data_IF_525540720419
#
_entry.id   IF_525540720419
#
_cell.length_a   1.000
_cell.length_b   1.000
_cell.length_c   1.000
_cell.angle_alpha   90.00
_cell.angle_beta   90.00
_cell.angle_gamma   90.00
#
_symmetry.space_group_name_H-M   'P 1'
#
loop_
_entity.id
_entity.type
_entity.pdbx_description
1 polymer ?
#
# COMPACT_ATOMS: atom_id res chain seq x y z
N UNK A 1 -8.54 -4.61 18.57
CA UNK A 1 -7.66 -3.50 17.65
C UNK A 1 -6.94 -3.91 16.09
N UNK A 2 -6.06 -5.43 16.30
CA UNK A 2 -5.37 -5.79 15.38
C UNK A 2 -6.15 -6.54 14.12
N UNK A 3 -7.10 -7.70 14.95
CA UNK A 3 -8.03 -8.28 13.54
C UNK A 3 -8.90 -7.19 13.24
N UNK A 4 -9.31 -5.82 13.18
CA UNK A 4 -9.81 -4.66 12.14
C UNK A 4 -8.28 -4.38 11.36
N UNK A 5 -7.83 -4.40 11.47
CA UNK A 5 -6.42 -3.55 10.80
C UNK A 5 -6.43 -4.79 9.80
N UNK A 6 -6.28 -6.33 10.39
CA UNK A 6 -6.05 -7.02 9.55
C UNK A 6 -7.22 -7.42 8.27
N UNK A 7 -8.56 -7.69 8.94
CA UNK A 7 -9.46 -7.58 7.99
C UNK A 7 -9.49 -6.46 6.77
N UNK A 8 -9.18 -5.32 7.38
CA UNK A 8 -8.98 -4.03 6.17
C UNK A 8 -8.00 -4.50 5.08
N UNK A 9 -6.33 -4.80 5.48
CA UNK A 9 -5.64 -5.56 4.78
C UNK A 9 -5.86 -6.25 3.83
N UNK A 10 -6.97 -6.90 4.37
CA UNK A 10 -7.24 -8.37 3.62
C UNK A 10 -8.30 -7.65 2.62
N UNK A 11 -8.82 -6.94 2.70
CA UNK A 11 -9.92 -5.93 1.58
C UNK A 11 -9.43 -5.57 0.75
N UNK A 12 -8.15 -4.50 1.02
CA UNK A 12 -7.27 -3.67 0.23
C UNK A 12 -6.66 -5.04 -0.63
N UNK A 13 -6.17 -5.92 0.06
CA UNK A 13 -5.60 -7.16 -1.26
C UNK A 13 -6.62 -7.51 -2.13
N UNK A 14 -7.60 -8.12 -1.64
CA UNK A 14 -8.10 -8.46 -2.45
C UNK A 14 -9.13 -7.83 -3.44
N UNK A 15 -9.46 -6.69 -3.51
CA UNK A 15 -9.44 -5.51 -4.50
C UNK A 15 -8.70 -5.01 -5.45
N UNK A 16 -7.39 -5.24 -4.40
CA UNK A 16 -5.98 -4.85 -5.47
C UNK A 16 -5.83 -5.97 -6.81
N UNK A 17 -5.88 -7.30 -6.03
CA UNK A 17 -6.21 -8.62 -7.01
C UNK A 17 -7.15 -8.30 -8.46
N UNK A 18 -8.09 -7.93 -7.75
CA UNK A 18 -9.23 -7.83 -8.90
C UNK A 18 -9.14 -7.08 -9.58
N UNK A 19 -8.51 -5.62 -9.52
CA UNK A 19 -7.87 -4.45 -10.20
C UNK A 19 -7.08 -4.92 -11.14
N UNK A 20 -5.89 -6.00 -10.45
CA UNK A 20 -4.79 -6.20 -11.61
C UNK A 20 -5.19 -7.73 -12.56
N UNK A 21 -6.39 -8.35 -12.52
CA UNK A 21 -6.80 -9.20 -13.19
C UNK A 21 -7.63 -8.23 -13.94
N UNK A 22 -7.88 -7.03 -14.11
CA UNK A 22 -8.59 -6.38 -15.13
C UNK A 22 -9.99 -6.12 -14.85
N UNK A 23 -10.29 -6.33 -13.35
CA UNK A 23 -12.04 -6.33 -13.24
C UNK A 23 -12.36 -4.63 -13.03
N UNK A 24 -13.14 -4.30 -13.46
CA UNK A 24 -13.84 -2.79 -13.02
C UNK A 24 -13.78 -2.62 -11.75
N UNK A 25 -13.63 -1.12 -11.47
CA UNK A 25 -13.19 -0.73 -9.82
C UNK A 25 -14.31 -0.97 -9.22
N UNK A 26 -15.76 -0.59 -9.71
CA UNK A 26 -17.21 -0.67 -8.97
C UNK A 26 -17.58 -2.15 -9.00
N UNK A 27 -17.28 -3.24 -9.82
CA UNK A 27 -17.16 -4.64 -9.71
C UNK A 27 -15.95 -5.32 -8.44
N UNK A 28 -15.13 -4.74 -8.41
CA UNK A 28 -13.89 -5.12 -7.42
C UNK A 28 -14.00 -4.28 -6.20
N UNK A 29 -14.30 -3.08 -6.31
CA UNK A 29 -14.74 -2.62 -4.47
C UNK A 29 -16.33 -3.45 -4.00
N UNK A 30 -17.12 -3.81 -4.57
CA UNK A 30 -18.06 -4.74 -4.63
C UNK A 30 -17.78 -5.99 -3.58
N UNK A 31 -16.78 -6.71 -4.52
CA UNK A 31 -16.05 -7.84 -3.80
C UNK A 31 -15.52 -7.52 -2.20
N UNK A 32 -14.83 -6.58 -1.85
CA UNK A 32 -15.21 -6.35 -0.74
C UNK A 32 -16.15 -5.90 0.07
N UNK A 33 -17.41 -5.28 -0.26
CA UNK A 33 -18.60 -5.18 0.64
C UNK A 33 -18.25 -3.45 0.83
N UNK A 34 -17.89 -2.73 -0.25
CA UNK A 34 -17.74 -1.25 0.12
C UNK A 34 -18.75 -0.96 -1.35
N UNK A 35 -19.69 -0.13 -0.62
CA UNK A 35 -20.85 0.53 -1.45
C UNK A 35 -20.26 1.57 -2.63
N UNK A 36 -21.51 1.72 -3.33
CA UNK A 36 -21.31 2.08 -4.17
C UNK A 36 -20.37 3.55 -4.81
N UNK A 37 -21.30 4.56 -4.09
CA UNK A 37 -20.37 5.74 -3.48
C UNK A 37 -19.62 5.98 -2.86
N UNK A 38 -18.63 5.05 -2.32
CA UNK A 38 -17.19 5.04 -1.61
C UNK A 38 -16.30 3.96 -2.34
N UNK A 39 -16.89 3.21 -3.69
CA UNK A 39 -16.11 2.71 -4.52
C UNK A 39 -14.62 3.31 -4.76
N UNK A 40 -15.00 4.51 -5.80
CA UNK A 40 -14.03 5.37 -6.00
C UNK A 40 -13.06 5.64 -5.29
N UNK A 41 -13.09 6.28 -4.10
CA UNK A 41 -12.22 6.65 -2.85
C UNK A 41 -11.49 5.10 -2.19
N UNK A 42 -12.28 4.62 -2.03
CA UNK A 42 -11.63 3.17 -2.33
C UNK A 42 -10.97 2.42 -2.64
N UNK A 43 -11.03 2.20 -3.92
CA UNK A 43 -10.31 2.02 -5.03
C UNK A 43 -9.03 3.11 -5.72
N UNK A 44 -9.23 4.62 -5.34
CA UNK A 44 -8.08 5.14 -5.20
C UNK A 44 -6.95 4.96 -4.16
N UNK A 45 -7.75 4.43 -3.00
CA UNK A 45 -6.57 4.13 -1.45
C UNK A 45 -6.05 2.81 -2.31
N UNK A 46 -6.64 2.08 -2.87
CA UNK A 46 -5.87 0.23 -3.43
C UNK A 46 -5.00 0.34 -4.13
N UNK A 47 -4.91 1.56 -4.87
CA UNK A 47 -3.99 1.59 -6.21
C UNK A 47 -2.80 1.99 -5.78
N UNK A 48 -2.71 2.40 -4.70
CA UNK A 48 -1.56 3.20 -3.77
C UNK A 48 -0.21 2.07 -3.10
N UNK A 49 -1.21 0.77 -3.38
CA UNK A 49 -0.43 -0.49 -2.35
C UNK A 49 -0.07 -0.81 -3.63
N UNK A 50 1.16 -1.59 -3.30
CA UNK A 50 2.21 -2.29 -4.66
C UNK A 50 2.37 -3.37 -3.78
N UNK A 51 2.43 -4.73 -4.85
CA UNK A 51 1.92 -6.26 -4.22
C UNK A 51 3.16 -6.04 -3.40
N UNK A 52 4.76 -5.92 -3.13
CA UNK A 52 5.46 -6.01 -2.57
C UNK A 52 5.10 -5.14 -0.60
N UNK A 53 4.70 -3.84 -0.68
CA UNK A 53 4.02 -3.40 0.26
C UNK A 53 3.15 -4.57 1.35
N UNK A 54 2.22 -4.99 0.31
CA UNK A 54 1.20 -5.71 0.67
C UNK A 54 1.76 -7.01 1.93
N UNK A 55 2.66 -7.72 1.17
CA UNK A 55 3.25 -8.69 1.72
C UNK A 55 4.24 -8.20 2.68
N UNK A 56 4.86 -7.38 2.86
CA UNK A 56 5.66 -6.74 3.98
C UNK A 56 4.45 -6.21 5.02
N UNK A 57 3.22 -5.73 4.69
CA UNK A 57 2.35 -5.70 5.97
C UNK A 57 1.88 -6.54 6.54
N UNK A 58 1.34 -7.87 5.93
CA UNK A 58 1.08 -8.96 6.09
C UNK A 58 1.84 -9.32 7.53
N UNK A 59 3.14 -9.80 6.08
CA UNK A 59 4.48 -10.09 7.61
C UNK A 59 4.64 -9.49 8.86
N UNK A 60 4.50 -8.25 8.86
CA UNK A 60 4.52 -7.18 10.15
C UNK A 60 2.83 -7.40 11.43
N UNK A 61 1.91 -7.65 10.80
CA UNK A 61 0.96 -8.11 10.88
C UNK A 61 1.10 -9.43 12.15
N UNK A 62 1.61 -10.72 11.08
CA UNK A 62 1.86 -11.60 12.10
C UNK A 62 2.50 -11.56 12.85
N UNK A 63 4.21 -11.53 12.98
CA UNK A 63 4.56 -10.38 14.29
C UNK A 63 4.29 -10.11 14.89
N UNK A 64 3.26 -9.14 14.58
CA UNK A 64 2.93 -8.27 15.88
C UNK A 64 1.50 -9.37 16.54
N UNK A 65 0.19 -10.06 15.68
CA UNK A 65 -0.24 -11.10 16.42
C UNK A 65 0.60 -12.11 17.15
N UNK A 66 1.69 -12.48 16.55
CA UNK A 66 2.57 -13.66 17.35
C UNK A 66 2.96 -12.98 18.46
N UNK A 67 3.53 -11.51 18.69
CA UNK A 67 4.04 -11.00 19.73
C UNK A 67 3.18 -11.10 20.86
N UNK A 68 1.86 -10.44 20.77
CA UNK A 68 0.49 -10.32 21.31
C UNK A 68 0.29 -11.25 21.82
N UNK A 69 0.37 -12.67 21.54
CA UNK A 69 -0.25 -14.02 22.07
C UNK A 69 0.65 -14.66 22.42
N UNK A 70 2.46 -14.31 22.53
CA UNK A 70 3.11 -14.56 23.26
C UNK A 70 3.85 -14.12 24.90
N UNK A 71 4.93 -14.39 24.87
CA UNK A 71 5.42 -13.70 26.50
C UNK A 71 5.46 -12.37 26.40
N UNK A 72 5.72 -11.37 24.96
CA UNK A 72 5.50 -10.16 25.44
C UNK A 72 4.16 -9.45 26.01
N UNK A 73 3.10 -10.16 26.19
CA UNK A 73 1.64 -9.73 25.94
C UNK A 73 1.90 -8.66 27.48
N UNK A 74 2.68 -8.52 27.85
CA UNK A 74 2.98 -7.29 29.45
C UNK A 74 3.19 -5.62 28.91
N UNK A 75 3.19 -5.41 27.18
CA UNK A 75 3.31 -4.24 26.53
C UNK A 75 2.42 -4.55 25.13
N UNK A 76 1.11 -4.36 25.06
CA UNK A 76 0.90 -4.34 23.76
C UNK A 76 0.33 -2.72 23.40
N UNK A 77 0.37 -1.98 24.16
CA UNK A 77 0.30 -0.76 23.21
C UNK A 77 2.06 -0.86 22.39
N UNK A 78 2.97 -1.00 23.23
CA UNK A 78 4.15 -0.97 22.47
C UNK A 78 4.12 -1.19 20.51
N UNK A 79 3.59 -2.77 21.01
CA UNK A 79 3.35 -4.17 20.02
C UNK A 79 2.73 -3.32 18.74
N UNK A 80 1.62 -2.61 19.15
CA UNK A 80 0.55 -1.65 18.24
C UNK A 80 0.85 -0.23 17.68
N UNK A 81 1.85 0.76 18.50
CA UNK A 81 2.47 1.34 18.14
C UNK A 81 3.95 1.59 17.55
N UNK A 82 4.84 0.48 17.58
CA UNK A 82 5.66 -0.38 16.61
C UNK A 82 5.11 -1.08 15.06
N UNK A 83 4.33 -1.55 15.60
CA UNK A 83 3.61 -1.61 14.44
C UNK A 83 2.52 -0.59 13.69
N UNK A 84 2.17 0.36 13.78
CA UNK A 84 1.77 1.21 12.64
C UNK A 84 3.59 2.23 12.58
N UNK A 85 4.02 2.25 13.20
CA UNK A 85 5.68 2.81 13.17
C UNK A 85 6.17 2.22 11.37
N UNK A 86 6.28 1.13 11.42
CA UNK A 86 6.45 -0.36 10.57
C UNK A 86 5.59 -0.07 9.34
N UNK A 87 4.43 0.20 9.55
CA UNK A 87 3.32 0.28 8.26
C UNK A 87 3.64 1.45 7.83
N UNK A 88 3.72 2.42 8.20
CA UNK A 88 4.25 4.08 7.64
C UNK A 88 5.59 3.65 7.25
N UNK A 89 6.50 3.30 7.68
CA UNK A 89 8.08 3.39 6.86
C UNK A 89 7.76 2.34 5.39
N UNK A 90 6.75 1.20 5.72
CA UNK A 90 7.30 0.57 4.68
C UNK A 90 6.23 1.02 3.48
N UNK A 91 5.11 1.88 3.68
CA UNK A 91 4.78 3.00 2.52
C UNK A 91 5.33 3.72 2.14
N UNK A 92 5.80 4.39 3.03
CA UNK A 92 7.25 5.65 2.75
C UNK A 92 7.93 5.24 1.39
N UNK A 93 8.77 4.47 1.45
CA UNK A 93 9.80 3.97 0.89
C UNK A 93 9.58 3.20 -0.50
N UNK A 94 8.35 2.47 -0.54
CA UNK A 94 7.73 2.12 -1.42
C UNK A 94 7.79 3.77 -2.97
N UNK A 95 6.57 4.53 -1.91
CA UNK A 95 6.59 5.70 -2.41
C UNK A 95 7.88 6.61 -3.07
N UNK A 96 8.91 6.50 -2.55
CA UNK A 96 10.38 6.87 -3.20
C UNK A 96 11.06 6.35 -4.15
N UNK A 97 10.66 4.98 -4.13
CA UNK A 97 11.21 4.17 -5.10
C UNK A 97 10.66 4.41 -6.94
N UNK A 98 9.19 4.92 -6.52
CA UNK A 98 8.52 4.92 -8.01
C UNK A 98 8.69 6.44 -8.69
N UNK A 99 9.49 7.39 -7.53
CA UNK A 99 9.91 8.83 -8.07
C UNK A 99 11.04 9.16 -8.70
N UNK A 100 11.33 8.07 -9.34
CA UNK A 100 13.25 8.12 -10.48
C UNK A 100 12.62 8.69 -11.28
N UNK A 101 11.78 9.25 -11.47
CA UNK A 101 11.67 10.04 -13.55
C UNK A 101 13.01 10.33 -13.83
N UNK A 102 13.70 9.43 -14.69
CA UNK A 102 14.53 9.48 -15.46
C UNK A 102 15.01 11.35 -15.72
N UNK A 103 16.19 11.98 -15.35
CA UNK A 103 16.32 13.24 -16.35
C UNK A 103 16.12 12.71 -17.70
N UNK A 104 15.42 13.86 -18.44
CA UNK A 104 15.56 13.67 -20.04
C UNK A 104 17.24 14.62 -20.69
N UNK A 105 17.26 13.54 -21.52
CA UNK A 105 18.75 13.76 -21.87
C UNK A 105 18.14 15.61 -22.63
N UNK A 106 19.01 16.81 -22.20
CA UNK A 106 18.83 18.01 -22.33
C UNK A 106 19.05 17.88 -24.14
N UNK A 107 18.42 18.20 -24.80
CA UNK A 107 19.00 18.64 -26.00
C UNK A 107 19.31 19.77 -26.07
N UNK A 108 20.83 20.12 -26.26
CA UNK A 108 21.75 21.38 -26.54
C UNK A 108 21.75 21.49 -27.73
N UNK A 109 21.42 22.74 -27.49
CA UNK A 109 20.99 23.30 -29.56
C UNK A 109 21.42 23.10 -30.57
N UNK A 110 21.15 23.35 -31.86
CA UNK A 110 21.82 23.39 -32.82
C UNK A 110 21.48 24.93 -33.43
N UNK A 111 22.48 25.46 -32.94
CA UNK A 111 23.32 26.84 -33.42
C UNK A 111 23.43 26.83 -34.74
N UNK A 112 22.52 27.11 -36.02
CA UNK A 112 22.91 27.69 -37.20
C UNK A 112 23.68 28.71 -37.34
N UNK A 113 25.10 28.79 -37.53
CA UNK A 113 26.18 30.03 -38.11
C UNK A 113 25.93 29.99 -39.73
N UNK A 114 25.50 31.13 -40.25
CA UNK A 114 25.39 31.71 -41.50
C UNK A 114 25.93 33.04 -41.16
N UNK A 115 27.49 32.48 -42.32
CA UNK A 115 27.90 33.52 -42.48
C UNK A 115 29.05 33.68 -43.65
#
# INVERSE_FOLDING_TARGET
MLGAFLWQLRRIWKVKVALDEGKEAGQAARLAGIPPFRAKDFVQQVQRWGEPQLHLAWDLFAKADSSLKGGHATAPKVILDDLVLQLCQANSRAAHVGNKKTPAPSKFGRGRGSL
#
